data_IF_457940655269
#
_entry.id   IF_457940655269
#
_cell.length_a   1.000
_cell.length_b   1.000
_cell.length_c   1.000
_cell.angle_alpha   90.00
_cell.angle_beta   90.00
_cell.angle_gamma   90.00
#
_symmetry.space_group_name_H-M   'P 1'
#
loop_
_entity.id
_entity.type
_entity.pdbx_description
1 polymer ?
#
# COMPACT_ATOMS: atom_id res chain seq x y z
N UNK A 1 -2.08 14.77 -20.72
CA UNK A 1 -1.04 15.67 -20.98
C UNK A 1 -1.25 16.17 -21.98
N UNK A 2 -0.35 16.99 -22.95
CA UNK A 2 -0.15 16.55 -24.21
C UNK A 2 1.62 15.82 -24.71
N UNK A 3 1.09 14.01 -24.47
CA UNK A 3 1.72 13.13 -24.14
C UNK A 3 1.52 12.79 -25.63
N UNK A 4 2.41 11.70 -26.77
CA UNK A 4 2.23 11.05 -27.55
C UNK A 4 2.24 9.67 -27.04
N UNK A 5 0.88 8.88 -27.75
CA UNK A 5 1.24 7.39 -27.01
C UNK A 5 2.59 6.28 -27.37
N UNK A 6 3.35 7.03 -28.39
CA UNK A 6 4.26 6.14 -28.87
C UNK A 6 5.62 6.75 -28.08
N UNK A 7 5.19 7.55 -27.31
CA UNK A 7 6.76 7.83 -26.31
C UNK A 7 6.93 7.03 -24.86
N UNK A 8 5.10 7.23 -24.59
CA UNK A 8 5.05 6.63 -23.32
C UNK A 8 5.46 4.81 -23.31
N UNK A 9 4.84 3.94 -24.49
CA UNK A 9 5.25 2.54 -24.95
C UNK A 9 6.38 2.88 -24.57
N UNK A 10 7.81 3.62 -25.33
CA UNK A 10 9.24 3.26 -25.49
C UNK A 10 9.26 3.69 -23.90
N UNK A 11 9.12 4.43 -23.42
CA UNK A 11 9.41 4.63 -21.84
C UNK A 11 8.92 2.85 -21.04
N UNK A 12 7.99 2.58 -21.23
CA UNK A 12 7.81 1.29 -20.57
C UNK A 12 8.15 0.46 -20.69
N UNK A 13 8.79 0.11 -21.68
CA UNK A 13 10.09 -0.73 -22.28
C UNK A 13 11.03 -0.84 -21.33
N UNK A 14 11.74 0.66 -21.43
CA UNK A 14 12.55 0.73 -21.38
C UNK A 14 12.83 0.81 -19.05
N UNK A 15 11.77 0.58 -18.99
CA UNK A 15 11.43 0.57 -17.42
C UNK A 15 11.91 -1.00 -16.73
N UNK A 16 11.31 -2.13 -18.12
CA UNK A 16 10.84 -3.32 -18.15
C UNK A 16 12.44 -4.08 -18.57
N UNK A 17 12.96 -3.17 -19.58
CA UNK A 17 14.59 -3.98 -19.99
C UNK A 17 15.56 -3.52 -18.83
N UNK A 18 15.39 -2.60 -18.28
CA UNK A 18 16.48 -2.05 -16.61
C UNK A 18 16.37 -2.98 -15.66
N UNK A 19 15.04 -3.29 -15.51
CA UNK A 19 14.61 -4.31 -14.22
C UNK A 19 14.47 -3.31 -13.20
N UNK A 20 14.32 -1.74 -13.34
CA UNK A 20 14.29 -0.79 -12.37
C UNK A 20 13.04 -1.05 -10.82
N UNK A 21 11.80 -1.93 -11.40
CA UNK A 21 11.20 -2.63 -10.28
C UNK A 21 11.27 -3.84 -10.87
N UNK A 22 11.20 -4.55 -9.00
CA UNK A 22 10.93 -5.73 -8.94
C UNK A 22 9.68 -6.22 -8.77
N UNK A 23 9.27 -7.04 -9.66
CA UNK A 23 7.63 -7.43 -9.34
C UNK A 23 7.56 -8.87 -8.28
N UNK A 24 6.17 -9.13 -8.24
CA UNK A 24 5.93 -10.48 -7.92
C UNK A 24 6.61 -11.64 -8.78
N UNK A 25 7.12 -12.88 -7.87
CA UNK A 25 7.33 -14.03 -8.80
C UNK A 25 6.74 -14.93 -9.59
N UNK A 26 5.31 -15.29 -8.89
CA UNK A 26 4.03 -15.87 -9.01
C UNK A 26 3.47 -15.22 -10.16
N UNK A 27 3.53 -14.16 -10.67
CA UNK A 27 2.72 -13.41 -11.65
C UNK A 27 3.37 -12.75 -12.88
N UNK A 28 2.66 -11.98 -14.14
CA UNK A 28 3.31 -11.87 -15.34
C UNK A 28 3.42 -9.69 -13.97
N UNK A 29 4.67 -8.91 -14.78
CA UNK A 29 4.80 -7.39 -14.38
C UNK A 29 3.76 -6.99 -14.79
N UNK A 30 2.82 -6.36 -14.39
CA UNK A 30 2.02 -5.73 -14.74
C UNK A 30 1.56 -3.90 -14.53
N UNK A 31 1.90 -3.05 -15.62
CA UNK A 31 1.82 -1.79 -15.87
C UNK A 31 1.25 -1.29 -16.74
N UNK A 32 0.08 -0.76 -16.22
CA UNK A 32 -1.20 0.02 -16.69
C UNK A 32 -0.70 1.31 -17.00
N UNK A 33 -0.76 1.77 -18.13
CA UNK A 33 -0.91 3.66 -18.24
C UNK A 33 -2.26 3.95 -19.01
N UNK A 34 -3.07 5.43 -18.15
CA UNK A 34 -3.91 5.67 -18.56
C UNK A 34 -3.32 7.16 -19.41
N UNK A 35 -3.91 8.01 -20.41
CA UNK A 35 -3.61 9.04 -20.89
C UNK A 35 -4.82 10.07 -20.58
N UNK A 36 -4.89 11.57 -19.76
CA UNK A 36 -5.63 11.45 -20.01
C UNK A 36 -5.48 13.05 -20.20
N UNK A 37 -6.85 14.00 -21.18
CA UNK A 37 -6.52 15.73 -21.19
C UNK A 37 -6.70 15.91 -19.68
N UNK A 38 -5.78 16.57 -20.29
CA UNK A 38 -5.86 18.84 -18.67
C UNK A 38 -6.74 19.36 -18.69
N UNK A 39 -7.67 19.01 -17.45
CA UNK A 39 -9.03 20.21 -17.30
C UNK A 39 -8.94 21.53 -18.31
N UNK A 40 -9.76 21.97 -19.37
CA UNK A 40 -9.75 23.41 -19.82
C UNK A 40 -9.68 24.30 -18.94
N UNK A 41 -10.33 23.98 -17.90
CA UNK A 41 -10.45 25.33 -16.65
C UNK A 41 -9.09 25.89 -15.72
N UNK A 42 -8.17 24.57 -15.39
CA UNK A 42 -7.58 25.21 -14.79
C UNK A 42 -5.67 25.45 -15.47
N UNK A 43 -5.62 26.70 -15.33
CA UNK A 43 -3.76 26.86 -15.94
C UNK A 43 -2.99 26.46 -15.22
N UNK A 44 -2.31 25.64 -15.88
CA UNK A 44 -1.22 24.50 -15.40
C UNK A 44 0.01 25.17 -16.29
N UNK A 45 1.33 25.38 -15.90
CA UNK A 45 2.32 26.05 -15.94
C UNK A 45 3.31 24.76 -16.79
N UNK A 46 3.24 23.38 -16.72
CA UNK A 46 3.97 22.75 -17.16
C UNK A 46 2.84 21.82 -17.85
N UNK A 47 3.58 21.40 -19.11
CA UNK A 47 3.47 20.84 -20.37
C UNK A 47 2.49 19.32 -19.87
N UNK A 48 3.63 18.36 -19.01
CA UNK A 48 3.03 17.48 -18.99
C UNK A 48 2.82 17.00 -17.18
N UNK A 49 2.33 16.39 -16.55
CA UNK A 49 2.02 15.83 -15.19
C UNK A 49 1.78 14.13 -15.39
N UNK A 50 2.60 13.60 -14.87
CA UNK A 50 2.05 12.56 -14.18
C UNK A 50 1.53 11.68 -12.59
N UNK A 51 1.07 10.63 -12.41
CA UNK A 51 0.67 10.39 -10.74
C UNK A 51 0.78 8.92 -11.15
N UNK A 52 1.84 8.13 -10.27
CA UNK A 52 2.20 6.60 -10.30
C UNK A 52 0.79 6.10 -9.28
N UNK A 53 0.35 5.33 -9.42
CA UNK A 53 -0.11 4.64 -8.19
C UNK A 53 0.22 3.14 -8.48
N UNK A 54 1.16 2.86 -6.81
CA UNK A 54 1.92 1.40 -7.31
C UNK A 54 1.85 0.66 -5.79
N UNK A 55 1.13 -0.15 -6.07
CA UNK A 55 0.83 -1.45 -5.32
C UNK A 55 1.99 -2.20 -4.98
N UNK A 56 2.72 -2.42 -3.63
CA UNK A 56 3.81 -2.66 -3.58
C UNK A 56 4.03 -3.45 -2.31
N UNK A 57 4.74 -3.96 -1.88
CA UNK A 57 4.37 -5.19 -0.94
C UNK A 57 5.17 -4.45 0.26
N UNK A 58 6.20 -3.88 0.31
CA UNK A 58 6.95 -2.71 1.44
C UNK A 58 5.77 -2.10 2.20
N UNK A 59 4.47 -1.95 1.71
CA UNK A 59 3.32 -1.47 2.68
C UNK A 59 3.57 -2.37 3.85
N UNK A 60 3.99 -3.41 3.66
CA UNK A 60 3.68 -4.60 5.49
C UNK A 60 4.41 -3.93 6.27
N UNK A 61 5.79 -3.01 5.67
CA UNK A 61 6.49 -2.12 6.49
C UNK A 61 6.02 -1.38 7.63
N UNK A 62 5.03 -0.58 7.22
CA UNK A 62 4.46 0.32 7.36
C UNK A 62 3.21 -0.68 8.74
N UNK A 63 2.46 -1.31 8.38
CA UNK A 63 1.79 -2.02 9.32
C UNK A 63 2.35 -2.76 10.01
N UNK A 64 3.72 -3.42 10.07
CA UNK A 64 4.61 -3.52 10.95
C UNK A 64 5.22 -3.07 12.04
N UNK A 65 5.08 -1.40 11.98
CA UNK A 65 5.61 -0.35 12.71
C UNK A 65 4.39 -0.01 13.78
N UNK A 66 3.19 0.07 12.94
CA UNK A 66 2.24 0.65 13.54
C UNK A 66 1.79 -0.97 14.57
N UNK A 67 2.04 -1.87 13.92
CA UNK A 67 1.48 -3.11 15.21
C UNK A 67 2.75 -3.32 16.16
N UNK A 68 3.76 -3.06 15.69
CA UNK A 68 4.95 -3.38 17.13
C UNK A 68 4.38 -1.26 18.04
N UNK A 69 4.09 -0.54 17.47
CA UNK A 69 3.79 0.87 18.38
C UNK A 69 2.24 0.03 19.43
N UNK A 70 1.44 -0.36 18.35
CA UNK A 70 0.28 -0.63 19.24
C UNK A 70 0.50 -2.00 20.15
N UNK A 71 1.49 -2.98 20.11
CA UNK A 71 2.00 -3.98 21.29
C UNK A 71 2.49 -2.94 22.74
N UNK A 72 3.35 -1.92 22.07
CA UNK A 72 3.43 -1.96 23.49
C UNK A 72 3.08 -0.63 24.52
N UNK A 73 2.15 -0.16 23.96
CA UNK A 73 0.92 0.18 24.32
C UNK A 73 -0.38 -0.76 25.11
N UNK A 74 -0.75 -1.57 24.04
CA UNK A 74 -1.64 -2.95 25.03
C UNK A 74 -1.09 -3.68 26.34
N UNK A 75 0.79 -4.04 25.80
CA UNK A 75 1.26 -4.45 27.28
C UNK A 75 1.29 -3.92 28.43
N UNK A 76 1.21 -3.00 28.37
CA UNK A 76 1.01 -1.60 29.41
C UNK A 76 -0.60 -1.50 30.29
N UNK A 77 -1.50 -1.78 28.92
CA UNK A 77 -2.96 -1.67 29.25
C UNK A 77 -2.75 0.01 29.25
N UNK A 78 -2.30 0.32 28.74
CA UNK A 78 -2.01 2.54 28.03
C UNK A 78 -3.37 2.93 27.39
N UNK A 79 -4.14 3.96 27.98
CA UNK A 79 -4.91 4.43 27.29
C UNK A 79 -6.41 3.52 27.02
N UNK A 80 -6.52 2.46 27.62
CA UNK A 80 -7.49 1.71 27.72
C UNK A 80 -8.74 2.62 28.50
N UNK A 81 -9.11 2.79 29.09
CA UNK A 81 -10.34 3.25 29.81
C UNK A 81 -11.53 3.92 29.24
N UNK A 82 -11.18 4.87 28.25
CA UNK A 82 -11.91 5.16 27.24
C UNK A 82 -13.01 4.48 26.42
N UNK A 83 -12.35 3.02 26.14
CA UNK A 83 -12.50 2.32 24.75
C UNK A 83 -13.49 1.49 25.86
N UNK A 84 -12.62 1.16 27.18
CA UNK A 84 -13.97 0.09 28.37
C UNK A 84 -15.28 0.80 28.29
N UNK A 85 -15.88 2.23 28.31
CA UNK A 85 -16.87 2.75 28.42
C UNK A 85 -17.82 2.45 27.25
N UNK A 86 -17.18 2.35 25.96
CA UNK A 86 -17.95 2.43 24.89
C UNK A 86 -18.79 0.66 24.95
N UNK A 87 -20.08 0.64 24.18
CA UNK A 87 -20.62 -0.65 24.23
C UNK A 87 -20.30 -1.85 23.60
N UNK A 88 -19.25 -1.59 22.60
CA UNK A 88 -18.14 -2.11 21.89
C UNK A 88 -17.01 -3.36 22.48
N UNK A 89 -16.68 -2.81 23.30
CA UNK A 89 -15.69 -2.77 24.31
C UNK A 89 -16.41 -3.60 26.08
N UNK A 90 -17.68 -3.60 26.50
CA UNK A 90 -18.58 -4.04 27.55
C UNK A 90 -18.06 -4.99 28.03
N UNK A 91 -17.86 -6.37 27.14
CA UNK A 91 -17.81 -7.58 27.45
C UNK A 91 -16.18 -7.85 27.61
N UNK A 92 -15.53 -6.80 27.10
CA UNK A 92 -13.80 -7.30 27.24
C UNK A 92 -13.07 -6.35 25.91
N UNK A 93 -11.90 -6.91 25.81
CA UNK A 93 -10.82 -6.25 24.91
C UNK A 93 -10.67 -7.22 23.97
N UNK A 94 -11.50 -8.06 23.27
CA UNK A 94 -11.30 -9.36 22.66
C UNK A 94 -10.89 -8.49 21.07
N UNK A 95 -11.49 -7.78 21.00
CA UNK A 95 -12.03 -7.21 19.78
C UNK A 95 -10.58 -6.67 19.37
N UNK A 96 -9.71 -6.12 20.38
CA UNK A 96 -8.72 -5.58 19.81
C UNK A 96 -7.49 -6.51 19.57
N UNK A 97 -7.61 -7.59 20.06
CA UNK A 97 -6.77 -9.47 20.11
C UNK A 97 -7.11 -9.66 18.44
N UNK A 98 -8.09 -9.58 17.70
CA UNK A 98 -8.41 -9.93 16.79
C UNK A 98 -8.61 -8.98 15.97
N UNK A 99 -8.53 -7.48 16.12
CA UNK A 99 -7.70 -6.60 15.51
C UNK A 99 -6.19 -6.88 14.98
N UNK A 100 -5.86 -6.71 16.15
CA UNK A 100 -3.94 -7.38 15.87
C UNK A 100 -3.84 -7.64 15.12
N UNK A 101 -4.52 -9.13 15.47
CA UNK A 101 -4.09 -10.74 14.42
C UNK A 101 -4.10 -10.19 13.12
N UNK A 102 -5.75 -9.90 12.67
CA UNK A 102 -6.12 -9.22 11.04
C UNK A 102 -4.82 -8.86 10.74
N UNK A 103 -4.20 -8.00 11.25
CA UNK A 103 -3.12 -7.10 10.80
C UNK A 103 -1.77 -7.64 10.66
N UNK A 104 -1.77 -8.95 11.52
CA UNK A 104 -0.17 -9.45 11.53
C UNK A 104 -0.56 -10.69 10.32
N UNK A 105 -1.72 -10.99 9.88
CA UNK A 105 -1.91 -11.74 9.11
C UNK A 105 -1.48 -11.25 8.12
N UNK A 106 -2.65 -10.05 7.36
CA UNK A 106 -2.08 -9.00 6.31
C UNK A 106 -0.52 -8.94 6.29
N UNK A 107 0.00 -8.89 7.06
CA UNK A 107 1.77 -8.51 6.90
C UNK A 107 2.06 -9.69 6.76
N UNK A 108 2.34 -10.86 7.09
CA UNK A 108 2.53 -12.30 6.49
C UNK A 108 2.07 -12.72 5.58
N UNK A 109 1.06 -12.05 4.85
CA UNK A 109 0.81 -12.63 3.15
C UNK A 109 1.00 -11.24 2.27
N UNK A 110 1.41 -10.25 2.98
CA UNK A 110 2.69 -9.40 2.01
C UNK A 110 4.21 -9.83 1.65
N UNK A 111 4.63 -10.55 2.87
CA UNK A 111 5.48 -11.34 2.84
C UNK A 111 5.49 -12.28 2.07
N UNK A 112 4.22 -13.45 1.63
CA UNK A 112 4.45 -14.40 1.12
C UNK A 112 4.81 -14.20 -0.11
N UNK A 113 3.95 -12.94 -0.53
CA UNK A 113 3.87 -12.26 -2.03
C UNK A 113 4.97 -12.42 -2.70
N UNK A 114 6.05 -12.33 -1.53
CA UNK A 114 7.77 -12.01 -2.04
C UNK A 114 8.08 -13.03 -2.47
N UNK A 115 8.08 -14.78 -1.82
CA UNK A 115 8.56 -15.53 -2.27
C UNK A 115 7.93 -16.60 -3.49
N UNK A 116 8.96 -17.02 -4.14
CA UNK A 116 8.47 -17.96 -5.28
C UNK A 116 7.78 -18.77 -5.11
N UNK A 117 7.30 -19.69 -3.92
CA UNK A 117 6.35 -20.60 -3.40
C UNK A 117 5.32 -19.92 -2.74
N UNK A 118 3.67 -20.07 -3.56
CA UNK A 118 2.65 -20.39 -2.92
C UNK A 118 2.31 -21.89 -2.23
#
# INVERSE_FOLDING_TARGET
GDVEPTEVHKSLLRIRERRIAQFIPWGPASIQVALTKKSPYTQTQHRVSGLMMANHTSIAGLFSRTLLQYDRLRKRNAFLDLYKREPMFADGLDEFDDARETVHDLINEYRACENETL
#
